data_IF_145375065286
#
_entry.id   IF_145375065286
#
_cell.length_a   1.000
_cell.length_b   1.000
_cell.length_c   1.000
_cell.angle_alpha   90.00
_cell.angle_beta   90.00
_cell.angle_gamma   90.00
#
_symmetry.space_group_name_H-M   'P 1'
#
loop_
_entity.id
_entity.type
_entity.pdbx_description
1 polymer ?
#
# COMPACT_ATOMS: atom_id res chain seq x y z
N UNK A 1 24.38 -20.30 16.29
CA UNK A 1 23.05 -21.10 17.54
C UNK A 1 23.47 -20.14 19.01
N UNK A 2 22.26 -18.79 19.22
CA UNK A 2 21.87 -18.78 20.12
C UNK A 2 20.50 -18.19 20.32
N UNK A 3 19.59 -18.97 20.95
CA UNK A 3 17.85 -18.90 20.31
C UNK A 3 17.64 -17.78 21.44
N UNK A 4 17.40 -16.72 20.76
CA UNK A 4 16.70 -15.15 20.99
C UNK A 4 15.23 -16.26 21.51
N UNK A 5 15.05 -16.48 22.44
CA UNK A 5 13.33 -16.61 22.49
C UNK A 5 12.38 -15.25 22.26
N UNK A 6 11.11 -15.70 21.98
CA UNK A 6 10.61 -14.24 21.52
C UNK A 6 9.78 -13.87 23.16
N UNK A 7 9.63 -12.22 22.68
CA UNK A 7 8.86 -11.59 23.67
C UNK A 7 8.72 -10.38 22.99
N UNK A 8 7.66 -10.12 22.99
CA UNK A 8 7.15 -9.06 22.06
C UNK A 8 7.62 -7.72 22.86
N UNK A 9 8.80 -7.26 23.46
CA UNK A 9 9.33 -6.09 23.89
C UNK A 9 9.49 -5.21 22.64
N UNK A 10 9.58 -4.63 22.14
CA UNK A 10 10.11 -3.50 21.30
C UNK A 10 10.81 -3.02 23.05
N UNK A 11 12.31 -3.13 22.64
CA UNK A 11 12.97 -2.17 23.72
C UNK A 11 13.90 -1.51 22.64
N UNK A 12 13.23 -0.26 22.78
CA UNK A 12 13.38 1.03 22.26
C UNK A 12 14.95 1.28 22.23
N UNK A 13 15.81 0.62 21.48
CA UNK A 13 17.41 0.65 21.98
C UNK A 13 17.23 2.43 21.51
N UNK A 14 17.53 2.96 22.35
CA UNK A 14 17.96 4.72 22.59
C UNK A 14 19.34 4.96 22.32
N UNK A 15 19.81 4.22 20.97
CA UNK A 15 21.26 4.14 20.18
C UNK A 15 20.87 5.21 19.51
N UNK A 16 21.53 6.56 19.59
CA UNK A 16 22.47 7.38 18.50
C UNK A 16 22.06 6.78 17.17
N UNK A 17 21.34 7.33 16.04
CA UNK A 17 21.45 6.80 14.56
C UNK A 17 22.58 6.49 14.26
N UNK A 18 23.93 7.45 14.42
CA UNK A 18 24.97 6.98 14.19
C UNK A 18 25.85 6.09 15.03
N UNK A 19 25.79 5.59 16.29
CA UNK A 19 26.12 4.82 17.28
C UNK A 19 25.73 3.30 17.40
N UNK A 20 24.82 2.74 17.07
CA UNK A 20 23.96 1.70 16.69
C UNK A 20 24.22 0.86 18.37
N UNK A 21 23.76 -0.04 18.63
CA UNK A 21 23.51 -1.11 17.65
C UNK A 21 22.06 -0.70 17.15
N UNK A 22 22.28 -1.21 16.05
CA UNK A 22 20.56 -0.97 14.99
C UNK A 22 20.41 -2.58 14.45
N UNK A 23 18.30 -2.19 14.70
CA UNK A 23 17.93 -3.77 14.14
C UNK A 23 16.77 -3.46 13.17
N UNK A 24 17.11 -4.20 12.26
CA UNK A 24 16.64 -4.20 10.45
C UNK A 24 15.30 -5.34 10.84
N UNK A 25 14.02 -4.45 10.62
CA UNK A 25 12.32 -5.42 11.26
C UNK A 25 12.38 -5.98 9.44
N UNK A 26 11.52 -6.77 8.99
CA UNK A 26 10.68 -7.05 8.21
C UNK A 26 9.87 -6.32 8.53
N UNK A 27 9.52 -5.15 8.41
CA UNK A 27 8.12 -4.53 7.73
C UNK A 27 8.59 -3.68 6.68
N UNK A 28 7.60 -3.50 5.85
CA UNK A 28 7.85 -2.87 4.17
C UNK A 28 8.41 -2.15 3.97
N UNK A 29 8.70 -0.74 4.64
CA UNK A 29 9.05 0.22 4.78
C UNK A 29 10.66 -0.10 5.12
N UNK A 30 10.91 -0.71 6.37
CA UNK A 30 12.61 -0.86 6.50
C UNK A 30 13.05 -1.92 5.48
N UNK A 31 12.49 -2.59 5.06
CA UNK A 31 12.36 -3.95 4.39
C UNK A 31 12.86 -3.07 2.90
N UNK A 32 12.16 -2.54 2.31
CA UNK A 32 12.29 -1.88 1.09
C UNK A 32 13.90 -0.81 1.26
N UNK A 33 13.21 -0.02 2.44
CA UNK A 33 14.73 1.06 2.68
C UNK A 33 15.86 0.19 2.29
N UNK A 34 15.97 -0.91 2.92
CA UNK A 34 16.84 -1.37 3.35
C UNK A 34 17.59 -2.18 1.97
N UNK A 35 17.33 -2.76 1.06
CA UNK A 35 17.00 -3.17 0.20
C UNK A 35 17.41 -1.71 -1.06
N UNK A 36 16.79 -0.85 -1.37
CA UNK A 36 17.56 0.38 -1.62
C UNK A 36 18.73 0.73 -1.36
N UNK A 37 19.32 1.03 -0.02
CA UNK A 37 20.12 2.18 0.39
C UNK A 37 21.82 1.11 1.14
N UNK A 38 21.36 0.21 1.40
CA UNK A 38 22.25 -1.13 1.83
C UNK A 38 23.42 -1.55 0.69
N UNK A 39 24.86 -1.06 0.76
CA UNK A 39 25.97 -1.19 -0.01
C UNK A 39 26.04 -2.42 0.06
N UNK A 40 26.40 -3.34 1.02
CA UNK A 40 26.69 -4.76 1.16
C UNK A 40 25.88 -5.60 0.52
N UNK A 41 25.82 -6.40 -0.47
CA UNK A 41 24.74 -7.40 -0.98
C UNK A 41 24.90 -8.27 -0.56
N UNK A 42 25.74 -9.16 0.61
CA UNK A 42 25.63 -10.17 1.33
C UNK A 42 24.56 -9.48 2.36
N UNK A 43 24.16 -8.34 3.22
CA UNK A 43 23.20 -8.04 3.78
C UNK A 43 21.87 -7.83 3.15
N UNK A 44 21.71 -7.41 1.90
CA UNK A 44 21.02 -7.16 1.02
C UNK A 44 20.18 -8.76 0.75
N UNK A 45 20.81 -9.69 0.28
CA UNK A 45 20.51 -10.99 0.58
C UNK A 45 19.88 -11.67 1.54
N UNK A 46 20.60 -11.40 2.86
CA UNK A 46 20.34 -12.01 3.97
C UNK A 46 18.77 -11.14 4.29
N UNK A 47 18.49 -10.30 4.34
CA UNK A 47 16.82 -9.59 4.43
C UNK A 47 16.21 -9.98 3.38
N UNK A 48 16.83 -9.83 1.73
CA UNK A 48 15.33 -10.58 1.19
C UNK A 48 15.49 -12.11 0.97
N UNK A 49 16.26 -12.97 2.29
CA UNK A 49 15.75 -14.17 1.95
C UNK A 49 14.93 -14.50 3.56
N UNK A 50 15.29 -13.55 4.16
CA UNK A 50 14.70 -13.36 5.84
C UNK A 50 12.92 -13.24 5.12
N UNK A 51 13.03 -11.75 4.96
CA UNK A 51 11.54 -11.20 3.60
C UNK A 51 10.61 -12.57 3.34
N UNK A 52 11.51 -13.52 2.35
CA UNK A 52 10.51 -14.07 1.56
C UNK A 52 10.65 -15.45 2.25
N UNK A 53 11.39 -15.64 2.73
CA UNK A 53 10.50 -17.31 3.76
C UNK A 53 9.82 -17.09 5.20
N UNK A 54 9.24 -15.88 5.07
CA UNK A 54 8.28 -15.44 6.28
C UNK A 54 7.21 -16.48 5.71
N UNK A 55 6.92 -17.05 7.27
CA UNK A 55 5.53 -18.22 7.27
C UNK A 55 6.12 -19.48 6.62
N UNK A 56 7.48 -19.92 6.19
CA UNK A 56 7.78 -21.02 6.01
C UNK A 56 8.10 -22.44 6.99
N UNK A 57 8.29 -21.72 8.56
CA UNK A 57 8.96 -22.86 9.32
C UNK A 57 8.52 -22.19 10.59
N UNK A 58 8.97 -23.44 11.34
CA UNK A 58 8.44 -23.82 12.72
C UNK A 58 6.90 -22.87 12.97
N UNK A 59 6.25 -22.71 14.09
CA UNK A 59 5.10 -22.22 14.61
C UNK A 59 4.09 -21.45 13.57
N UNK A 60 4.89 -20.47 12.72
CA UNK A 60 4.43 -19.89 11.75
C UNK A 60 4.40 -20.05 10.26
N UNK A 61 4.16 -21.45 10.31
CA UNK A 61 4.42 -22.46 8.42
C UNK A 61 3.07 -22.10 8.23
N UNK A 62 2.80 -21.47 7.12
CA UNK A 62 0.98 -21.14 6.19
C UNK A 62 1.13 -22.39 5.30
N UNK A 63 2.10 -23.19 4.77
CA UNK A 63 2.18 -24.22 3.91
C UNK A 63 0.82 -25.09 3.77
N UNK A 64 0.96 -25.71 5.16
CA UNK A 64 -0.36 -26.54 5.83
C UNK A 64 -1.78 -26.04 5.63
N UNK A 65 -2.28 -24.80 6.23
CA UNK A 65 -3.31 -23.98 6.25
C UNK A 65 -3.51 -23.71 4.74
N UNK A 66 -2.53 -23.44 4.31
CA UNK A 66 -3.05 -22.96 2.27
C UNK A 66 -3.55 -24.05 2.01
N UNK A 67 -2.75 -25.57 2.24
CA UNK A 67 -3.13 -26.54 0.92
C UNK A 67 -4.82 -27.17 1.70
N UNK A 68 -5.09 -26.34 3.28
CA UNK A 68 -5.99 -26.77 3.65
C UNK A 68 -7.24 -25.94 3.13
N UNK A 69 -7.29 -24.56 3.00
CA UNK A 69 -8.12 -23.59 2.05
C UNK A 69 -8.42 -24.05 0.70
N UNK A 70 -7.26 -24.69 -0.01
CA UNK A 70 -6.94 -25.43 -1.24
C UNK A 70 -7.90 -26.53 -1.31
N UNK A 71 -7.94 -27.35 -0.42
CA UNK A 71 -8.80 -28.61 -0.50
C UNK A 71 -10.32 -28.38 -0.32
N UNK A 72 -10.75 -27.16 0.77
CA UNK A 72 -11.70 -26.84 1.24
C UNK A 72 -12.82 -25.63 -0.36
N UNK A 73 -11.79 -24.86 -0.63
CA UNK A 73 -12.66 -24.03 -1.76
C UNK A 73 -12.71 -25.44 -2.95
N UNK A 74 -11.87 -25.87 -3.13
CA UNK A 74 -12.29 -27.46 -3.93
C UNK A 74 -13.43 -27.89 -3.87
N UNK A 75 -13.64 -28.53 -2.48
CA UNK A 75 -14.89 -29.05 -1.93
C UNK A 75 -15.96 -28.12 -1.78
N UNK A 76 -16.13 -27.02 -1.76
CA UNK A 76 -17.20 -25.88 -1.97
C UNK A 76 -17.72 -25.84 -3.64
N UNK A 77 -16.49 -25.62 -4.58
CA UNK A 77 -17.08 -25.55 -5.64
C UNK A 77 -17.58 -26.71 -6.16
N UNK A 78 -16.95 -27.94 -6.24
CA UNK A 78 -17.94 -29.11 -6.36
C UNK A 78 -19.36 -29.33 -5.83
N UNK A 79 -19.55 -29.16 -4.70
CA UNK A 79 -21.00 -28.82 -4.16
C UNK A 79 -21.92 -27.84 -4.93
N UNK A 80 -21.07 -26.61 -4.93
CA UNK A 80 -22.08 -26.05 -6.06
C UNK A 80 -22.29 -26.10 -7.36
N UNK A 81 -21.75 -27.17 -7.91
CA UNK A 81 -21.80 -27.46 -9.24
C UNK A 81 -20.53 -26.81 -10.23
N UNK A 82 -19.78 -26.08 -9.61
CA UNK A 82 -18.20 -25.75 -10.27
C UNK A 82 -17.03 -26.79 -10.69
N UNK A 83 -16.45 -26.28 -11.91
CA UNK A 83 -15.60 -27.36 -11.67
C UNK A 83 -14.52 -27.24 -11.06
N UNK A 84 -13.79 -26.06 -10.57
CA UNK A 84 -12.91 -25.02 -9.72
C UNK A 84 -13.16 -23.93 -9.34
N UNK A 85 -13.03 -23.23 -7.58
CA UNK A 85 -12.97 -22.51 -7.22
C UNK A 85 -12.96 -21.10 -7.84
N UNK A 86 -11.99 -21.29 -8.91
CA UNK A 86 -11.88 -19.48 -9.66
C UNK A 86 -13.27 -19.92 -10.31
N UNK A 87 -13.79 -20.75 -10.61
CA UNK A 87 -15.09 -20.28 -12.08
C UNK A 87 -15.91 -19.86 -10.61
N UNK A 88 -15.94 -20.45 -9.82
CA UNK A 88 -17.52 -19.96 -8.74
C UNK A 88 -17.21 -18.88 -8.42
N UNK A 89 -15.72 -18.26 -8.38
CA UNK A 89 -15.52 -17.53 -7.91
C UNK A 89 -15.89 -15.57 -8.93
N UNK A 90 -16.00 -16.32 -10.33
CA UNK A 90 -15.93 -15.55 -10.97
C UNK A 90 -17.78 -14.60 -11.94
N UNK A 91 -18.36 -15.79 -10.74
CA UNK A 91 -19.71 -15.76 -11.02
C UNK A 91 -20.41 -14.15 -10.59
N UNK A 92 -19.81 -13.64 -9.53
CA UNK A 92 -19.71 -12.13 -9.01
C UNK A 92 -18.85 -11.23 -9.58
N UNK A 93 -18.27 -11.59 -11.11
CA UNK A 93 -16.60 -10.52 -11.23
C UNK A 93 -17.09 -10.12 -12.65
N UNK A 94 -16.53 -9.08 -12.47
CA UNK A 94 -16.95 -8.64 -14.27
C UNK A 94 -16.44 -9.47 -15.16
N UNK A 95 -15.39 -9.88 -14.74
CA UNK A 95 -14.37 -10.86 -15.93
C UNK A 95 -15.23 -12.13 -16.06
N UNK A 96 -16.66 -12.22 -15.43
CA UNK A 96 -17.23 -13.54 -16.10
C UNK A 96 -16.43 -15.45 -15.91
N UNK A 97 -15.31 -15.24 -16.31
CA UNK A 97 -15.29 -16.58 -16.62
C UNK A 97 -13.23 -16.13 -16.19
N UNK A 98 -12.85 -17.60 -16.39
CA UNK A 98 -11.31 -17.99 -16.20
C UNK A 98 -10.57 -17.49 -17.54
N UNK A 99 -11.44 -17.82 -18.62
CA UNK A 99 -10.67 -17.95 -19.77
C UNK A 99 -10.18 -16.72 -20.01
N UNK A 100 -11.57 -15.37 -19.86
CA UNK A 100 -10.99 -13.97 -20.19
C UNK A 100 -10.39 -13.27 -19.31
N UNK A 101 -9.81 -14.06 -18.12
CA UNK A 101 -8.83 -13.59 -17.19
C UNK A 101 -7.82 -14.33 -17.91
N UNK A 102 -7.05 -15.33 -18.10
CA UNK A 102 -6.03 -15.91 -18.45
C UNK A 102 -6.20 -14.93 -20.03
N UNK A 103 -6.31 -15.01 -20.99
CA UNK A 103 -6.38 -14.03 -22.26
C UNK A 103 -5.84 -12.61 -22.03
N UNK A 104 -6.74 -11.86 -21.20
CA UNK A 104 -6.33 -10.57 -20.81
C UNK A 104 -4.48 -10.81 -20.19
N UNK A 105 -4.69 -11.54 -19.31
CA UNK A 105 -3.19 -11.24 -18.57
C UNK A 105 -2.32 -12.50 -19.09
N UNK A 106 -2.22 -12.98 -20.20
CA UNK A 106 -1.81 -13.52 -21.58
C UNK A 106 -0.92 -12.34 -22.40
N UNK A 107 -2.05 -11.39 -22.89
CA UNK A 107 -2.25 -10.40 -24.07
C UNK A 107 -1.18 -9.44 -23.03
N UNK A 108 -1.53 -8.97 -21.48
CA UNK A 108 -1.09 -8.10 -20.73
C UNK A 108 0.24 -8.26 -20.76
N UNK A 109 0.78 -9.68 -20.55
CA UNK A 109 2.03 -10.03 -20.65
C UNK A 109 2.73 -9.97 -21.77
N UNK A 110 2.05 -10.23 -23.45
CA UNK A 110 2.92 -10.02 -24.09
C UNK A 110 3.37 -8.51 -24.69
N UNK A 111 2.41 -7.45 -24.29
CA UNK A 111 2.91 -6.41 -24.41
C UNK A 111 4.28 -5.74 -23.58
N UNK A 112 3.86 -6.23 -22.25
CA UNK A 112 4.77 -5.83 -21.14
C UNK A 112 6.12 -6.45 -21.27
N UNK A 113 6.36 -7.16 -21.72
CA UNK A 113 7.27 -8.22 -21.46
C UNK A 113 8.63 -7.73 -22.44
N UNK A 114 8.40 -7.17 -24.15
CA UNK A 114 9.49 -6.29 -24.23
C UNK A 114 9.97 -4.93 -23.83
N UNK A 115 9.03 -4.43 -22.98
CA UNK A 115 9.69 -3.46 -22.20
C UNK A 115 10.58 -3.44 -20.99
N UNK A 116 9.86 -4.42 -20.34
CA UNK A 116 10.60 -5.15 -19.13
C UNK A 116 12.06 -5.93 -19.33
N UNK A 117 12.22 -6.30 -20.38
CA UNK A 117 13.49 -7.36 -21.04
C UNK A 117 13.94 -5.81 -21.14
N UNK A 118 13.82 -4.65 -22.35
CA UNK A 118 14.94 -3.52 -22.22
C UNK A 118 15.33 -2.92 -21.01
N UNK A 119 14.04 -2.56 -20.17
CA UNK A 119 15.01 -2.30 -18.95
C UNK A 119 15.21 -2.71 -17.90
N UNK A 120 15.69 -4.33 -18.22
CA UNK A 120 16.74 -4.94 -17.53
C UNK A 120 18.35 -5.33 -18.27
N UNK A 121 17.89 -5.02 -19.45
CA UNK A 121 19.13 -4.96 -20.03
C UNK A 121 19.88 -3.62 -19.87
N UNK A 122 19.00 -2.67 -19.76
CA UNK A 122 19.72 -1.12 -19.67
C UNK A 122 19.98 -0.97 -17.68
N UNK A 123 19.16 -1.61 -16.76
CA UNK A 123 19.33 -1.63 -15.71
C UNK A 123 20.82 -2.43 -15.41
N UNK A 124 21.32 -3.66 -16.14
CA UNK A 124 22.05 -4.72 -16.23
C UNK A 124 23.54 -3.72 -16.63
N UNK A 125 23.52 -3.26 -18.14
CA UNK A 125 24.77 -2.06 -18.59
C UNK A 125 24.90 -1.20 -17.35
N UNK A 126 24.03 -0.09 -17.28
CA UNK A 126 24.16 0.94 -15.96
C UNK A 126 24.94 0.19 -14.52
N UNK A 127 24.76 -1.19 -14.24
CA UNK A 127 25.73 -2.49 -13.12
C UNK A 127 27.16 -2.33 -13.47
N UNK A 128 27.26 -2.98 -14.60
CA UNK A 128 28.41 -3.59 -15.46
C UNK A 128 29.36 -2.02 -15.67
N UNK A 129 29.03 -0.85 -16.20
CA UNK A 129 29.51 0.13 -16.60
C UNK A 129 30.16 0.75 -14.73
N UNK A 130 29.46 0.77 -14.05
CA UNK A 130 30.10 0.62 -12.46
C UNK A 130 30.70 -0.53 -11.73
N UNK A 131 31.34 -1.18 -12.54
CA UNK A 131 32.14 -2.40 -11.93
C UNK A 131 31.57 -3.32 -11.88
N UNK A 132 29.73 -3.83 -11.63
CA UNK A 132 29.25 -4.72 -11.10
C UNK A 132 29.75 -6.10 -11.90
N UNK A 133 30.10 -7.48 -11.67
CA UNK A 133 30.52 -8.17 -12.42
C UNK A 133 29.85 -9.28 -12.15
N UNK A 134 28.64 -9.52 -11.09
CA UNK A 134 28.34 -10.37 -11.05
C UNK A 134 26.41 -10.25 -12.15
N UNK A 135 25.90 -11.82 -11.76
CA UNK A 135 24.52 -11.66 -12.48
C UNK A 135 23.64 -10.49 -11.37
N UNK A 136 22.68 -9.87 -12.14
CA UNK A 136 22.24 -8.87 -11.39
C UNK A 136 20.92 -10.32 -10.75
N UNK A 137 20.62 -10.33 -9.22
CA UNK A 137 19.85 -11.04 -9.04
C UNK A 137 18.62 -10.33 -7.80
N UNK A 138 17.43 -10.82 -7.75
CA UNK A 138 16.03 -9.98 -6.89
C UNK A 138 16.90 -8.62 -6.50
N UNK A 139 17.60 -9.45 -5.25
CA UNK A 139 18.09 -8.15 -3.73
C UNK A 139 18.77 -7.23 -4.30
N UNK A 140 19.50 -7.27 -5.64
CA UNK A 140 20.31 -6.31 -6.57
C UNK A 140 19.40 -5.45 -7.09
N UNK A 141 18.29 -5.94 -7.56
CA UNK A 141 17.12 -4.73 -8.54
C UNK A 141 16.98 -3.27 -7.56
N UNK A 142 16.77 -3.21 -6.71
CA UNK A 142 15.86 -2.06 -5.56
C UNK A 142 17.37 -1.18 -5.68
N UNK A 143 18.58 -1.81 -5.26
CA UNK A 143 19.48 -0.72 -4.94
C UNK A 143 20.60 -0.48 -6.33
N UNK A 144 20.18 -1.09 -7.65
CA UNK A 144 20.56 -0.89 -8.83
C UNK A 144 19.88 0.31 -9.07
N UNK A 145 18.68 0.14 -9.31
CA UNK A 145 17.79 1.09 -9.93
C UNK A 145 17.52 1.99 -9.38
N UNK A 146 18.04 2.42 -7.72
CA UNK A 146 17.80 3.33 -6.99
C UNK A 146 19.33 4.66 -7.67
N UNK A 147 20.43 3.58 -7.82
CA UNK A 147 21.42 4.44 -8.30
C UNK A 147 21.41 4.80 -9.47
N UNK A 148 20.51 4.13 -10.87
CA UNK A 148 20.22 4.34 -11.78
C UNK A 148 19.45 5.42 -12.06
N UNK A 149 18.00 5.68 -11.16
CA UNK A 149 17.43 6.85 -11.06
C UNK A 149 18.34 7.97 -10.55
N UNK A 150 19.18 7.87 -9.44
CA UNK A 150 19.86 9.27 -8.86
C UNK A 150 20.60 9.60 -10.44
N UNK A 151 21.20 8.72 -11.07
CA UNK A 151 22.21 9.20 -12.13
C UNK A 151 21.30 9.98 -13.17
N UNK A 152 20.58 9.30 -13.62
CA UNK A 152 19.54 10.11 -14.64
C UNK A 152 19.01 11.22 -14.27
N UNK A 153 18.29 11.04 -12.90
CA UNK A 153 17.37 12.14 -12.41
C UNK A 153 18.56 13.18 -11.28
N UNK A 154 19.75 13.60 -11.47
CA UNK A 154 20.89 14.09 -10.59
C UNK A 154 20.61 15.60 -10.67
N UNK A 155 19.62 16.07 -10.80
CA UNK A 155 18.90 17.48 -11.14
C UNK A 155 17.89 17.30 -10.37
N UNK A 156 17.88 16.01 -9.84
CA UNK A 156 16.46 16.19 -9.02
C UNK A 156 16.23 15.94 -7.67
N UNK A 157 16.05 16.57 -6.63
CA UNK A 157 15.94 16.34 -5.17
C UNK A 157 14.84 15.92 -4.94
N UNK A 158 14.53 14.35 -4.71
CA UNK A 158 13.62 13.93 -3.75
C UNK A 158 13.18 14.85 -2.52
N UNK A 159 14.16 14.90 -1.47
CA UNK A 159 14.06 15.90 -0.29
C UNK A 159 13.50 17.48 -0.87
N UNK A 160 13.64 18.05 -1.74
CA UNK A 160 13.73 19.08 -1.67
C UNK A 160 11.83 18.79 -2.28
N UNK A 161 11.45 17.90 -3.10
CA UNK A 161 10.17 17.20 -3.61
C UNK A 161 9.13 17.54 -1.96
N UNK A 162 9.47 16.75 -1.42
CA UNK A 162 8.77 16.46 -0.08
C UNK A 162 8.56 17.47 0.56
N UNK A 163 9.03 19.00 0.95
CA UNK A 163 8.95 20.33 1.47
C UNK A 163 7.48 21.01 0.59
N UNK A 164 7.30 20.53 -0.74
CA UNK A 164 5.66 20.73 -1.86
C UNK A 164 4.42 20.16 -1.22
N UNK A 165 4.60 18.76 -0.86
CA UNK A 165 3.82 18.08 -0.41
C UNK A 165 3.62 17.75 1.31
N UNK A 166 3.57 18.80 2.05
CA UNK A 166 2.63 18.20 3.38
C UNK A 166 1.51 18.15 3.22
N UNK A 167 1.15 16.81 4.18
CA UNK A 167 0.01 16.18 3.64
C UNK A 167 -1.46 17.27 4.31
N UNK A 168 -1.32 18.18 5.05
CA UNK A 168 -2.65 19.22 5.23
C UNK A 168 -2.91 19.65 4.31
N UNK A 169 -1.93 20.44 3.08
CA UNK A 169 -1.94 21.13 2.03
C UNK A 169 -2.56 20.01 0.60
N UNK A 170 -2.13 19.05 0.56
CA UNK A 170 -2.46 18.21 -0.44
C UNK A 170 -3.69 17.55 -0.46
N UNK A 171 -4.03 17.42 1.19
CA UNK A 171 -5.77 17.35 1.57
C UNK A 171 -6.74 18.43 0.73
N UNK A 172 -6.20 19.66 1.30
CA UNK A 172 -6.73 20.61 0.89
C UNK A 172 -6.94 20.92 -0.45
N UNK A 173 -5.64 20.65 -0.99
CA UNK A 173 -5.45 20.74 -2.66
C UNK A 173 -6.73 19.79 -3.09
N UNK A 174 -7.12 18.08 -2.58
CA UNK A 174 -7.70 17.28 -2.98
C UNK A 174 -9.42 17.59 -2.86
N UNK A 175 -9.74 18.16 -1.78
CA UNK A 175 -11.02 18.48 -1.60
C UNK A 175 -11.07 19.42 -3.04
N UNK A 176 -10.40 20.60 -3.09
CA UNK A 176 -10.98 21.97 -3.97
C UNK A 176 -11.36 21.14 -5.29
N UNK A 177 -10.07 19.75 -5.44
CA UNK A 177 -10.39 19.22 -7.22
C UNK A 177 -11.75 18.14 -6.90
N UNK A 178 -12.70 17.89 -5.75
CA UNK A 178 -13.41 16.88 -5.80
C UNK A 178 -14.52 18.25 -5.59
N UNK A 179 -14.58 19.23 -5.31
CA UNK A 179 -15.48 20.28 -5.36
C UNK A 179 -15.56 20.70 -7.26
N UNK A 180 -14.46 20.66 -7.89
CA UNK A 180 -14.04 21.54 -8.91
C UNK A 180 -14.96 20.49 -9.70
N UNK A 181 -14.90 19.25 -9.62
CA UNK A 181 -14.82 17.85 -10.89
C UNK A 181 -16.24 17.55 -10.30
N UNK A 182 -17.14 17.77 -8.94
CA UNK A 182 -17.99 16.69 -8.52
C UNK A 182 -19.05 17.37 -7.61
N UNK A 183 -18.94 18.91 -7.52
CA UNK A 183 -20.16 20.14 -7.10
C UNK A 183 -19.79 19.56 -5.25
N UNK A 184 -19.15 18.71 -4.82
CA UNK A 184 -19.49 17.91 -3.41
C UNK A 184 -17.96 19.03 -2.32
N UNK A 185 -18.94 19.14 -1.44
CA UNK A 185 -18.12 19.67 -0.01
C UNK A 185 -17.50 18.75 0.74
N UNK A 186 -15.70 18.90 1.41
CA UNK A 186 -15.62 18.25 2.37
C UNK A 186 -15.23 18.91 3.64
N UNK A 187 -15.72 18.67 4.84
CA UNK A 187 -15.12 19.72 5.89
C UNK A 187 -15.12 18.37 6.51
N UNK A 188 -14.49 19.22 7.62
CA UNK A 188 -13.82 18.57 9.16
C UNK A 188 -15.05 18.37 9.86
N UNK A 189 -15.91 17.09 10.66
CA UNK A 189 -16.40 17.51 11.67
C UNK A 189 -15.95 17.22 13.27
N UNK A 190 -16.02 18.26 13.89
CA UNK A 190 -15.50 18.20 15.13
C UNK A 190 -16.25 16.99 16.26
N UNK A 191 -17.91 16.77 15.53
CA UNK A 191 -18.80 15.98 16.44
C UNK A 191 -18.48 14.41 15.80
N UNK A 192 -17.94 14.26 14.52
CA UNK A 192 -17.25 12.37 14.05
C UNK A 192 -16.17 12.65 14.99
N UNK A 193 -15.23 13.17 15.16
CA UNK A 193 -13.70 13.29 15.84
C UNK A 193 -13.87 13.44 16.90
N UNK A 194 -15.13 13.41 17.56
CA UNK A 194 -15.36 13.06 18.77
C UNK A 194 -15.69 11.41 19.26
N UNK A 195 -15.60 10.50 18.30
CA UNK A 195 -16.15 9.15 18.14
C UNK A 195 -14.52 8.29 17.72
N UNK A 196 -13.40 9.31 17.07
CA UNK A 196 -12.27 8.72 16.69
C UNK A 196 -11.40 7.74 17.64
N UNK A 197 -10.63 6.80 17.47
CA UNK A 197 -10.05 5.70 18.41
C UNK A 197 -8.88 6.49 18.65
N UNK A 198 -8.02 7.37 18.08
CA UNK A 198 -7.00 8.00 18.75
C UNK A 198 -6.72 9.12 18.29
N UNK A 199 -5.97 10.33 18.44
CA UNK A 199 -5.83 11.84 18.90
C UNK A 199 -5.66 11.89 17.17
N UNK A 200 -4.73 11.83 16.25
CA UNK A 200 -3.96 11.67 15.39
C UNK A 200 -5.29 11.43 13.92
N UNK A 201 -6.47 10.62 14.32
CA UNK A 201 -7.50 10.72 13.09
C UNK A 201 -8.13 11.57 13.44
N UNK A 202 -8.69 12.17 11.94
CA UNK A 202 -9.33 13.44 11.42
C UNK A 202 -10.72 12.73 11.09
N UNK A 203 -11.33 13.41 11.44
CA UNK A 203 -13.05 13.06 10.85
C UNK A 203 -13.81 14.02 9.66
N UNK A 204 -14.15 13.52 8.65
CA UNK A 204 -14.72 14.54 7.61
C UNK A 204 -15.99 13.51 6.69
N UNK A 205 -16.70 14.80 7.01
CA UNK A 205 -18.24 15.08 5.89
C UNK A 205 -18.30 15.28 4.39
N UNK A 206 -18.83 14.46 3.75
CA UNK A 206 -19.17 15.05 2.24
C UNK A 206 -20.39 15.64 2.07
N UNK A 207 -20.51 16.40 2.11
CA UNK A 207 -21.90 17.48 1.61
C UNK A 207 -22.43 17.86 -0.22
N UNK A 208 -23.45 17.09 -0.37
CA UNK A 208 -23.55 17.35 -1.84
C UNK A 208 -24.19 19.00 -2.05
N UNK A 209 -23.79 19.61 -3.64
CA UNK A 209 -24.35 20.34 -3.72
C UNK A 209 -25.56 21.17 -3.39
N UNK A 210 -26.23 20.29 -2.70
CA UNK A 210 -27.64 21.03 -2.38
C UNK A 210 -27.19 21.52 -0.36
N UNK A 211 -26.25 21.36 -0.19
CA UNK A 211 -26.00 21.25 1.51
C UNK A 211 -26.00 19.87 2.50
N UNK A 212 -26.81 19.00 1.49
CA UNK A 212 -27.21 17.32 2.69
C UNK A 212 -26.24 16.79 2.64
N UNK A 213 -25.77 16.19 3.66
CA UNK A 213 -25.09 15.19 4.07
C UNK A 213 -24.92 14.00 3.05
N UNK A 214 -24.10 13.30 2.15
CA UNK A 214 -23.83 12.97 1.51
C UNK A 214 -23.00 11.38 2.14
N UNK A 215 -22.30 11.87 3.31
CA UNK A 215 -21.57 10.87 3.97
C UNK A 215 -20.29 11.13 4.62
N UNK A 216 -20.04 10.50 5.37
CA UNK A 216 -18.84 10.95 6.59
C UNK A 216 -17.91 9.64 6.35
N UNK A 217 -16.51 10.16 6.42
CA UNK A 217 -15.54 9.19 6.67
C UNK A 217 -14.50 9.64 7.64
N UNK A 218 -13.49 8.88 8.84
CA UNK A 218 -12.64 8.65 9.33
C UNK A 218 -11.12 8.26 8.33
N UNK A 219 -10.08 9.70 8.87
CA UNK A 219 -8.74 9.22 8.28
C UNK A 219 -7.49 9.17 9.55
N UNK A 220 -7.05 7.84 9.18
CA UNK A 220 -6.15 7.84 10.61
C UNK A 220 -4.12 7.49 9.08
N UNK A 221 -4.15 9.03 9.30
CA UNK A 221 -3.21 9.29 8.64
C UNK A 221 -1.84 9.00 8.68
N UNK A 222 -0.79 8.43 10.36
CA UNK A 222 0.38 8.11 10.36
C UNK A 222 0.55 6.65 11.01
N UNK A 223 1.83 6.38 10.77
CA UNK A 223 2.05 5.43 11.05
C UNK A 223 2.96 5.21 12.62
N UNK A 224 2.01 4.18 13.54
CA UNK A 224 2.57 4.46 14.48
C UNK A 224 2.67 2.65 15.08
N UNK A 225 3.15 2.40 16.30
CA UNK A 225 3.04 0.86 17.13
C UNK A 225 2.09 0.89 17.46
N UNK A 226 2.02 -0.55 16.99
CA UNK A 226 0.25 -1.87 17.08
C UNK A 226 -0.71 -1.04 16.31
N UNK A 227 -0.13 -0.25 15.31
CA UNK A 227 -1.25 -0.12 13.90
C UNK A 227 -0.89 -1.08 12.65
N UNK A 228 -2.06 -1.83 11.77
CA UNK A 228 -1.72 -2.23 10.54
C UNK A 228 -0.67 -1.12 9.98
N UNK A 229 0.32 -1.39 8.68
CA UNK A 229 0.49 -0.93 8.08
C UNK A 229 0.22 -0.76 7.00
N UNK A 230 0.53 -0.01 5.75
CA UNK A 230 0.25 0.04 4.30
C UNK A 230 -0.98 0.96 4.60
N UNK A 231 -2.10 1.46 3.65
CA UNK A 231 -2.99 1.37 3.48
C UNK A 231 -4.25 1.05 2.63
N UNK A 232 -5.68 1.42 3.27
CA UNK A 232 -6.62 0.48 3.12
C UNK A 232 -7.87 1.44 3.31
N UNK A 233 -8.89 0.24 3.47
CA UNK A 233 -10.40 0.94 3.69
C UNK A 233 -11.01 -0.15 4.07
N UNK A 234 -12.17 0.82 4.90
CA UNK A 234 -13.00 -0.27 5.71
C UNK A 234 -14.68 0.73 5.44
N UNK A 235 -15.25 0.27 5.03
CA UNK A 235 -17.28 0.69 5.00
C UNK A 235 -17.19 0.50 6.56
N UNK A 236 -17.16 1.23 7.33
CA UNK A 236 -17.92 0.91 9.52
C UNK A 236 -19.55 1.20 9.02
N UNK A 237 -19.77 2.27 8.08
CA UNK A 237 -21.29 1.85 8.15
C UNK A 237 -21.92 1.93 6.47
N UNK A 238 -22.47 1.29 5.98
CA UNK A 238 -22.89 1.29 4.64
C UNK A 238 -24.33 2.54 4.28
N UNK A 239 -24.13 2.86 3.03
CA UNK A 239 -25.76 3.63 3.13
C UNK A 239 -26.77 3.01 2.96
N UNK A 240 -27.94 3.35 3.81
CA UNK A 240 -29.12 2.55 3.64
C UNK A 240 -30.31 3.65 3.92
N UNK A 241 -30.57 3.47 2.41
CA UNK A 241 -31.50 4.88 2.40
C UNK A 241 -33.15 4.51 2.82
N UNK A 242 -33.56 3.02 3.03
CA UNK A 242 -34.53 3.09 3.88
C UNK A 242 -34.67 3.27 5.00
N UNK A 243 -33.34 3.51 6.03
CA UNK A 243 -33.21 4.02 7.43
C UNK A 243 -32.49 5.66 7.49
N UNK A 244 -32.58 6.29 6.23
CA UNK A 244 -32.41 7.40 5.92
C UNK A 244 -30.59 7.68 6.63
N UNK A 245 -29.67 6.59 6.27
CA UNK A 245 -28.10 6.65 7.30
C UNK A 245 -27.54 6.91 6.22
N UNK A 246 -26.75 8.21 5.97
CA UNK A 246 -25.39 8.14 5.10
C UNK A 246 -23.97 7.19 5.48
N UNK A 247 -23.93 6.73 4.09
CA UNK A 247 -22.59 5.85 4.62
C UNK A 247 -21.39 6.67 5.55
N UNK A 248 -20.43 6.10 6.16
CA UNK A 248 -19.56 5.92 7.05
C UNK A 248 -17.80 5.27 6.68
N UNK A 249 -17.38 5.57 6.17
CA UNK A 249 -15.88 4.99 5.66
C UNK A 249 -14.99 5.57 6.90
N UNK A 250 -13.97 4.15 7.23
CA UNK A 250 -12.73 4.69 7.60
C UNK A 250 -11.73 4.30 6.44
N UNK A 251 -10.42 5.22 6.71
CA UNK A 251 -9.32 5.36 5.70
C UNK A 251 -8.47 5.29 6.64
N UNK A 252 -7.24 4.19 6.39
CA UNK A 252 -6.04 4.29 7.02
C UNK A 252 -4.69 4.53 5.97
N UNK A 253 -4.33 5.50 6.52
CA UNK A 253 -2.60 5.53 5.60
C UNK A 253 -1.55 5.85 6.45
N UNK A 254 -0.48 4.79 6.30
CA UNK A 254 0.32 4.88 7.32
C UNK A 254 1.51 5.86 6.80
N UNK A 255 1.46 6.81 7.04
CA UNK A 255 2.58 7.82 6.69
C UNK A 255 3.71 8.23 7.81
N UNK A 256 4.60 8.18 7.59
CA UNK A 256 5.58 7.93 9.08
C UNK A 256 5.97 9.44 9.22
N UNK A 257 6.12 9.88 10.20
CA UNK A 257 6.33 11.40 10.39
C UNK A 257 7.50 11.18 11.24
N UNK A 258 8.75 12.47 10.56
CA UNK A 258 9.76 12.13 10.64
C UNK A 258 9.94 13.40 11.90
N UNK A 259 11.41 13.10 13.01
CA UNK A 259 11.45 14.45 13.86
C UNK A 259 11.56 15.51 13.27
N UNK A 260 10.72 17.05 13.27
CA UNK A 260 11.64 17.86 12.89
C UNK A 260 10.85 18.48 11.71
N UNK A 261 10.16 17.41 10.73
CA UNK A 261 9.46 17.33 9.23
C UNK A 261 8.32 17.40 9.36
N UNK A 262 7.76 18.12 8.95
CA UNK A 262 6.06 18.03 8.46
C UNK A 262 5.62 16.76 7.43
N UNK A 263 4.81 15.69 8.56
CA UNK A 263 4.20 14.86 7.41
C UNK A 263 4.10 14.87 5.95
N UNK A 264 4.76 14.71 5.15
CA UNK A 264 4.59 14.49 3.85
C UNK A 264 4.40 13.29 2.83
N UNK A 265 3.81 13.17 1.82
CA UNK A 265 3.34 12.39 0.71
C UNK A 265 4.73 12.25 0.02
N UNK A 266 5.66 11.27 0.16
CA UNK A 266 6.42 10.91 -0.88
C UNK A 266 5.65 9.83 -2.17
N UNK A 267 6.39 10.23 -3.01
CA UNK A 267 6.29 9.61 -4.89
C UNK A 267 5.49 8.02 -4.55
N UNK A 268 6.46 7.38 -3.78
CA UNK A 268 5.57 5.84 -3.62
C UNK A 268 4.28 6.00 -2.69
N UNK A 269 3.74 7.00 -1.91
CA UNK A 269 2.68 7.39 -1.21
C UNK A 269 1.69 8.41 -1.95
N UNK A 270 1.96 9.02 -3.23
CA UNK A 270 1.55 10.20 -3.63
C UNK A 270 0.51 10.17 -4.86
N UNK A 271 0.82 8.78 -5.48
CA UNK A 271 -0.10 8.76 -6.95
C UNK A 271 -1.09 7.54 -6.90
N UNK A 272 -1.41 7.10 -5.32
CA UNK A 272 -2.44 6.20 -5.65
C UNK A 272 -3.18 5.94 -4.31
N UNK A 273 -3.03 6.50 -2.89
CA UNK A 273 -3.28 6.04 -1.62
C UNK A 273 -4.39 6.96 -1.62
N UNK A 274 -4.44 8.90 -1.44
CA UNK A 274 -5.51 9.68 -0.82
C UNK A 274 -6.28 9.92 -1.79
N UNK A 275 -5.79 9.94 -2.85
CA UNK A 275 -7.06 10.17 -4.01
C UNK A 275 -8.01 8.75 -4.30
N UNK A 276 -7.06 7.95 -4.85
CA UNK A 276 -8.04 6.37 -4.77
C UNK A 276 -8.93 6.59 -4.02
N UNK A 277 -8.80 6.22 -2.31
CA UNK A 277 -9.78 6.07 -1.18
C UNK A 277 -10.80 6.96 -1.37
N UNK A 278 -10.12 8.34 -1.25
CA UNK A 278 -10.67 9.30 -1.27
C UNK A 278 -11.86 9.12 -2.28
N UNK A 279 -11.44 9.24 -3.39
CA UNK A 279 -12.93 8.92 -4.51
C UNK A 279 -13.91 7.57 -4.02
N UNK A 280 -12.80 6.33 -3.66
CA UNK A 280 -13.87 5.55 -3.35
C UNK A 280 -15.46 5.79 -2.02
N UNK A 281 -14.87 6.42 -1.03
CA UNK A 281 -15.66 7.25 -0.53
C UNK A 281 -16.60 8.35 -0.86
N UNK A 282 -16.26 9.15 -1.75
CA UNK A 282 -16.91 9.98 -2.46
C UNK A 282 -17.94 9.03 -3.36
N UNK A 283 -17.81 8.36 -4.37
CA UNK A 283 -18.31 7.35 -5.16
C UNK A 283 -19.41 6.40 -4.00
N UNK A 284 -18.98 6.55 -2.23
CA UNK A 284 -20.06 5.61 -2.01
C UNK A 284 -21.08 6.46 -0.86
N UNK A 285 -20.56 7.68 -0.78
CA UNK A 285 -21.60 8.73 -0.25
C UNK A 285 -22.78 9.52 -1.19
N UNK A 286 -21.88 9.79 -2.78
CA UNK A 286 -22.71 10.36 -3.83
C UNK A 286 -23.68 9.74 -4.55
N UNK A 287 -23.54 8.06 -4.62
CA UNK A 287 -24.19 7.24 -5.06
C UNK A 287 -23.90 7.11 -6.55
N UNK A 288 -22.79 7.60 -7.22
CA UNK A 288 -22.14 7.44 -8.57
C UNK A 288 -22.26 6.04 -9.17
N UNK A 289 -23.21 6.02 -10.26
CA UNK A 289 -23.21 4.89 -10.81
C UNK A 289 -22.19 3.83 -11.39
N UNK A 290 -21.85 2.53 -11.12
CA UNK A 290 -20.82 1.69 -11.41
C UNK A 290 -20.84 2.06 -13.23
N UNK A 291 -19.83 2.97 -14.15
CA UNK A 291 -20.04 2.48 -14.92
C UNK A 291 -19.14 1.16 -15.47
N UNK A 292 -20.58 0.31 -15.60
CA UNK A 292 -20.09 -1.26 -16.52
C UNK A 292 -19.36 -1.09 -17.37
#
# INVERSE_FOLDING_TARGET
>A
MEKARGTNTARSCRSQPSTGPWLATLEEETYRGFLQHCGDRLQRWNIWQAYHSRGTTGKHKNSLPIEEIRSQRQAQAKVLGYPHFAALSMETKMAGSTERVNTFLDSLAEQVRPKAQEELQTLTGFCQERGFRDQLQLWDVPYWRRKQRQALLARFDEAAVREHFPLPAVLESLWQVLHDLLGITVGESSQLAAKAWHSDVRAFEILHPSGELAGSFFLDPYARAGKHMGSWTEPARGCNTLLGQPAIDIRDISVTPLPGIAPCLTDTSFTSMPLVQVAVSCRAACRWPMYC
#
